data_IF_599540865426
#
_entry.id   IF_599540865426
#
_cell.length_a   1.000
_cell.length_b   1.000
_cell.length_c   1.000
_cell.angle_alpha   90.00
_cell.angle_beta   90.00
_cell.angle_gamma   90.00
#
_symmetry.space_group_name_H-M   'P 1'
#
loop_
_entity.id
_entity.type
_entity.pdbx_description
1 polymer ?
#
# COMPACT_ATOMS: atom_id res chain seq x y z
N UNK A 1 10.33 24.67 23.13
CA UNK A 1 9.55 24.36 24.23
C UNK A 1 8.44 23.62 23.98
N UNK A 2 8.38 22.66 23.87
CA UNK A 2 7.43 21.61 23.39
C UNK A 2 6.08 20.99 24.48
N UNK A 3 5.49 21.92 24.57
CA UNK A 3 4.46 21.77 25.84
C UNK A 3 3.96 20.13 25.36
N UNK A 4 4.22 19.24 26.45
CA UNK A 4 3.84 17.35 26.69
C UNK A 4 2.15 18.05 26.95
N UNK A 5 1.66 17.62 25.63
CA UNK A 5 -0.03 17.56 26.25
C UNK A 5 -0.25 16.31 26.83
N UNK A 6 -0.72 16.38 27.73
CA UNK A 6 -1.51 15.42 28.55
C UNK A 6 -1.98 14.43 27.44
N UNK A 7 -1.63 13.31 26.29
CA UNK A 7 -2.30 12.75 25.53
C UNK A 7 -3.29 11.79 26.52
N UNK A 8 -5.23 12.81 26.25
CA UNK A 8 -5.74 11.42 26.37
C UNK A 8 -5.73 10.22 25.42
N UNK A 9 -5.68 9.00 26.76
CA UNK A 9 -5.87 8.03 25.61
C UNK A 9 -6.80 7.35 25.45
N UNK A 10 -7.75 7.52 24.38
CA UNK A 10 -9.27 7.66 24.14
C UNK A 10 -9.08 5.81 23.69
N UNK A 11 -8.78 5.20 24.27
CA UNK A 11 -9.07 3.76 23.64
C UNK A 11 -10.17 3.38 22.29
N UNK A 12 -10.00 2.87 21.11
CA UNK A 12 -10.60 2.55 20.40
C UNK A 12 -11.01 1.04 20.05
N UNK A 13 -12.16 1.51 19.45
CA UNK A 13 -12.65 0.02 19.08
C UNK A 13 -12.17 -0.88 17.82
N UNK A 14 -12.71 -0.29 16.58
CA UNK A 14 -11.80 -0.90 15.29
C UNK A 14 -10.49 -0.72 15.08
N UNK A 15 -10.13 0.44 15.60
CA UNK A 15 -8.28 0.77 14.80
C UNK A 15 -7.74 1.16 16.31
N UNK A 16 -6.85 0.89 16.73
CA UNK A 16 -5.81 0.73 17.76
C UNK A 16 -5.31 2.47 18.01
N UNK A 17 -5.35 3.06 18.53
CA UNK A 17 -4.91 4.50 18.76
C UNK A 17 -3.82 4.88 18.27
N UNK A 18 -2.96 4.01 18.32
CA UNK A 18 -1.25 3.58 18.01
C UNK A 18 -1.31 3.89 16.20
N UNK A 19 -2.21 3.47 15.59
CA UNK A 19 -2.15 3.47 14.34
C UNK A 19 -2.14 5.05 13.52
N UNK A 20 -3.47 5.82 13.88
CA UNK A 20 -3.64 6.91 13.68
C UNK A 20 -2.60 7.27 14.42
N UNK A 21 -1.72 7.93 15.38
CA UNK A 21 -0.52 8.35 15.56
C UNK A 21 0.59 8.17 14.58
N UNK A 22 0.65 6.87 14.54
CA UNK A 22 1.69 6.41 12.72
C UNK A 22 1.45 7.45 11.85
N UNK A 23 -0.22 7.27 11.66
CA UNK A 23 -0.84 8.01 10.36
C UNK A 23 -0.70 9.76 10.43
N UNK A 24 -0.56 10.64 11.69
CA UNK A 24 -0.19 11.80 12.09
C UNK A 24 1.47 11.81 11.96
N UNK A 25 2.10 10.70 12.35
CA UNK A 25 3.56 10.74 11.83
C UNK A 25 3.94 10.98 10.46
N UNK A 26 3.14 9.99 10.04
CA UNK A 26 3.46 10.13 8.90
C UNK A 26 2.82 11.54 7.58
N UNK A 27 1.70 11.98 8.04
CA UNK A 27 1.61 13.27 7.60
C UNK A 27 2.42 14.38 8.10
N UNK A 28 2.83 14.55 8.58
CA UNK A 28 3.83 15.14 9.13
C UNK A 28 5.21 14.88 8.54
N UNK A 29 5.75 14.32 8.36
CA UNK A 29 7.00 13.94 7.88
C UNK A 29 6.85 14.07 6.33
N UNK A 30 6.00 13.45 5.72
CA UNK A 30 6.26 13.73 4.16
C UNK A 30 5.49 15.12 3.75
N UNK A 31 4.67 16.15 4.68
CA UNK A 31 4.08 17.12 4.83
C UNK A 31 5.93 17.88 4.71
N UNK A 32 6.99 17.93 4.63
CA UNK A 32 8.56 18.51 4.87
C UNK A 32 9.36 17.75 3.88
N UNK A 33 8.78 17.04 3.54
CA UNK A 33 9.04 16.34 2.26
C UNK A 33 8.73 16.62 0.33
N UNK A 34 7.67 16.25 0.54
CA UNK A 34 6.80 16.27 -0.60
C UNK A 34 5.29 17.06 -0.21
N UNK A 35 4.69 17.68 -1.24
CA UNK A 35 3.32 18.12 -0.62
C UNK A 35 2.55 16.98 -0.30
N UNK A 36 1.75 16.98 0.49
CA UNK A 36 0.60 16.01 0.73
C UNK A 36 -0.67 16.67 1.46
N UNK A 37 -1.77 16.29 0.94
CA UNK A 37 -2.87 17.09 0.30
C UNK A 37 -4.01 16.76 2.01
N UNK A 38 -2.89 16.15 3.17
CA UNK A 38 -3.96 15.36 4.32
C UNK A 38 -3.38 16.43 5.61
N UNK A 39 -4.33 16.67 6.64
CA UNK A 39 -4.13 17.30 7.79
C UNK A 39 -5.04 16.29 8.71
N UNK A 40 -4.32 15.58 9.64
CA UNK A 40 -4.61 14.80 11.01
C UNK A 40 -4.75 15.35 11.97
N UNK A 41 -6.25 15.22 12.26
CA UNK A 41 -6.43 15.78 13.70
C UNK A 41 -6.49 14.61 14.58
N UNK A 42 -5.90 14.92 15.65
CA UNK A 42 -5.65 13.58 16.56
C UNK A 42 -6.84 13.57 17.33
N UNK A 43 -7.19 14.66 17.82
CA UNK A 43 -8.52 14.41 18.74
C UNK A 43 -9.43 14.32 18.56
N UNK A 44 -10.00 13.94 17.10
CA UNK A 44 -11.12 13.59 16.54
C UNK A 44 -10.78 12.58 15.73
N UNK A 45 -9.88 11.87 15.43
CA UNK A 45 -9.34 10.99 14.34
C UNK A 45 -10.05 11.36 13.26
N UNK A 46 -9.99 12.62 12.50
CA UNK A 46 -10.50 13.15 11.53
C UNK A 46 -9.19 13.75 10.33
N UNK A 47 -9.51 12.65 9.62
CA UNK A 47 -8.62 13.13 7.98
C UNK A 47 -9.45 14.56 7.41
N UNK A 48 -8.72 15.41 7.33
CA UNK A 48 -9.05 17.11 6.60
C UNK A 48 -8.13 17.04 4.76
N UNK A 49 -8.57 17.08 4.25
CA UNK A 49 -8.33 17.59 2.72
C UNK A 49 -7.90 19.06 3.09
N UNK A 50 -6.12 19.43 3.03
CA UNK A 50 -5.82 20.58 2.99
C UNK A 50 -6.32 21.46 1.89
N UNK A 51 -6.60 22.72 1.96
CA UNK A 51 -7.02 23.37 0.51
C UNK A 51 -5.95 24.16 0.41
N UNK A 52 -4.73 23.24 -0.86
CA UNK A 52 -3.95 23.87 -1.38
C UNK A 52 -3.85 24.91 -2.22
N UNK A 53 -2.69 25.60 -2.48
CA UNK A 53 -2.88 26.52 -3.24
C UNK A 53 -2.19 25.63 -4.53
N UNK A 54 -2.98 26.71 -5.82
CA UNK A 54 -2.88 26.45 -6.91
C UNK A 54 -1.26 25.60 -7.12
N UNK A 55 -0.38 26.14 -6.90
CA UNK A 55 1.25 25.71 -7.07
C UNK A 55 1.29 24.34 -5.84
N UNK A 56 0.59 24.26 -5.02
CA UNK A 56 0.67 22.96 -4.49
C UNK A 56 0.15 21.86 -4.70
N UNK A 57 -1.04 21.46 -5.51
CA UNK A 57 -1.94 21.33 -6.14
C UNK A 57 -1.17 20.49 -7.82
N UNK A 58 -0.57 21.72 -8.12
CA UNK A 58 0.33 21.36 -9.91
C UNK A 58 1.86 20.43 -9.04
N UNK A 59 2.25 21.04 -7.71
CA UNK A 59 3.27 20.45 -7.79
C UNK A 59 3.23 18.99 -7.07
N UNK A 60 1.75 18.85 -6.54
CA UNK A 60 1.75 17.09 -6.22
C UNK A 60 0.79 16.27 -7.44
N UNK A 61 0.44 16.89 -8.58
CA UNK A 61 0.39 16.30 -9.69
C UNK A 61 1.47 16.00 -10.50
N UNK A 62 2.45 16.85 -10.40
CA UNK A 62 3.73 16.68 -11.39
C UNK A 62 4.60 15.45 -11.01
N UNK A 63 4.29 15.41 -9.64
CA UNK A 63 5.25 14.29 -9.42
C UNK A 63 4.60 13.04 -9.38
N UNK A 64 3.45 12.72 -9.45
CA UNK A 64 2.56 11.17 -9.89
C UNK A 64 2.93 11.40 -11.50
N UNK A 65 2.78 12.19 -11.96
CA UNK A 65 2.27 12.32 -13.30
C UNK A 65 3.89 11.89 -13.95
N UNK A 66 5.26 12.61 -12.86
CA UNK A 66 6.81 12.44 -13.09
C UNK A 66 7.08 10.61 -12.88
N UNK A 67 6.58 9.92 -12.23
CA UNK A 67 6.35 8.45 -11.41
C UNK A 67 6.04 8.08 -12.88
N UNK A 68 4.84 8.36 -13.56
CA UNK A 68 4.22 7.48 -14.44
C UNK A 68 5.16 7.64 -15.98
N UNK A 69 5.25 9.13 -16.19
CA UNK A 69 6.17 9.23 -17.83
C UNK A 69 7.89 8.27 -17.48
N UNK A 70 8.63 8.69 -16.28
CA UNK A 70 9.77 8.05 -15.96
C UNK A 70 9.82 6.31 -16.10
N UNK A 71 8.33 6.05 -15.38
CA UNK A 71 8.17 4.33 -15.95
C UNK A 71 7.79 4.18 -17.42
N UNK A 72 7.13 4.93 -17.99
CA UNK A 72 7.10 4.60 -19.63
C UNK A 72 8.03 4.86 -20.22
N UNK A 73 9.21 5.68 -20.10
CA UNK A 73 10.49 6.10 -20.58
C UNK A 73 11.32 4.57 -20.22
N UNK A 74 11.26 4.32 -19.37
CA UNK A 74 12.12 3.35 -19.04
C UNK A 74 11.39 2.28 -19.97
N UNK A 75 9.98 1.59 -19.89
CA UNK A 75 9.96 0.67 -20.81
C UNK A 75 9.99 0.84 -22.05
N UNK A 76 10.02 1.88 -22.50
CA UNK A 76 10.48 2.38 -23.67
C UNK A 76 11.98 1.98 -23.96
N UNK A 77 13.02 2.36 -23.25
CA UNK A 77 14.61 2.20 -23.30
C UNK A 77 14.66 0.67 -23.31
N UNK A 78 13.94 -0.05 -22.67
CA UNK A 78 13.91 -1.55 -22.41
C UNK A 78 13.76 -2.09 -23.60
N UNK A 79 12.95 -1.58 -24.36
CA UNK A 79 12.41 -2.34 -25.52
C UNK A 79 13.01 -1.94 -26.68
N UNK A 80 13.25 -0.81 -26.41
CA UNK A 80 14.35 -0.31 -27.72
C UNK A 80 15.50 -0.88 -27.81
N UNK A 81 16.38 -1.40 -26.50
CA UNK A 81 17.87 -2.22 -26.54
C UNK A 81 17.43 -3.53 -26.58
N UNK A 82 16.37 -4.07 -26.22
CA UNK A 82 15.57 -5.61 -26.93
C UNK A 82 15.64 -5.64 -28.46
N UNK A 83 15.32 -4.55 -29.17
CA UNK A 83 15.06 -5.09 -30.31
C UNK A 83 16.32 -4.86 -30.84
N UNK A 84 17.01 -3.85 -30.53
CA UNK A 84 18.65 -3.29 -31.08
C UNK A 84 19.13 -4.32 -30.69
N UNK A 85 19.73 -5.05 -29.98
CA UNK A 85 20.72 -6.06 -29.25
C UNK A 85 21.12 -7.37 -29.99
N UNK A 86 20.12 -7.54 -31.24
CA UNK A 86 19.80 -8.43 -31.96
C UNK A 86 21.10 -9.30 -32.73
N UNK A 87 22.27 -8.13 -32.57
CA UNK A 87 23.55 -8.93 -33.37
C UNK A 87 25.19 -8.84 -33.03
N UNK A 88 25.23 -8.87 -31.69
CA UNK A 88 26.51 -8.47 -31.34
C UNK A 88 26.69 -9.41 -29.97
N UNK A 89 26.62 -10.35 -29.69
CA UNK A 89 27.29 -11.12 -28.90
C UNK A 89 29.07 -11.20 -28.25
N UNK A 90 29.30 -10.32 -27.47
CA UNK A 90 30.86 -10.01 -27.39
C UNK A 90 30.77 -9.83 -26.01
N UNK A 91 31.98 -9.95 -25.66
CA UNK A 91 32.60 -10.01 -24.21
C UNK A 91 31.98 -8.65 -22.90
N UNK A 92 30.86 -8.18 -23.88
CA UNK A 92 30.59 -6.70 -23.00
C UNK A 92 29.31 -7.35 -22.58
N UNK A 93 28.97 -8.35 -22.47
CA UNK A 93 27.51 -8.95 -22.27
C UNK A 93 26.77 -8.60 -20.24
N UNK A 94 28.09 -8.89 -19.75
CA UNK A 94 28.01 -8.78 -18.52
C UNK A 94 27.42 -7.54 -17.46
N UNK A 95 27.68 -6.05 -18.17
CA UNK A 95 27.67 -4.97 -17.98
C UNK A 95 26.31 -4.55 -18.64
N UNK A 96 25.99 -5.08 -19.77
CA UNK A 96 24.53 -4.99 -20.81
C UNK A 96 23.64 -5.66 -20.00
N UNK A 97 23.91 -7.15 -19.42
CA UNK A 97 22.71 -7.84 -18.74
C UNK A 97 22.51 -7.36 -17.65
N UNK A 98 23.72 -6.63 -16.52
CA UNK A 98 22.95 -5.82 -15.75
C UNK A 98 21.80 -4.21 -15.73
N UNK A 99 22.38 -3.65 -16.71
CA UNK A 99 21.62 -2.22 -17.12
C UNK A 99 20.44 -2.68 -17.67
N UNK A 100 20.08 -4.27 -18.31
CA UNK A 100 18.74 -4.53 -18.95
C UNK A 100 18.27 -5.06 -17.42
N UNK A 101 18.72 -5.50 -16.48
CA UNK A 101 17.92 -5.86 -15.15
C UNK A 101 17.66 -4.58 -14.19
N UNK A 102 18.48 -3.90 -14.29
CA UNK A 102 18.21 -2.54 -13.48
C UNK A 102 16.88 -2.11 -14.49
N UNK A 103 17.06 -1.81 -15.31
CA UNK A 103 15.67 -0.90 -16.20
C UNK A 103 14.46 -1.65 -15.70
N UNK A 104 14.65 -3.27 -15.80
CA UNK A 104 13.71 -4.13 -15.55
C UNK A 104 12.96 -4.07 -14.01
N UNK A 105 13.65 -3.42 -13.06
CA UNK A 105 13.58 -3.15 -11.57
C UNK A 105 13.21 -1.91 -11.91
N UNK A 106 13.53 -0.99 -12.51
CA UNK A 106 13.19 0.57 -12.40
C UNK A 106 11.73 1.08 -13.25
N UNK A 107 11.25 -0.77 -13.98
CA UNK A 107 10.30 -0.30 -14.84
C UNK A 107 8.73 -0.74 -13.72
N UNK A 108 9.45 -1.72 -13.07
CA UNK A 108 8.35 -2.79 -12.18
C UNK A 108 8.03 -1.73 -10.47
N UNK A 109 8.90 -1.09 -10.44
CA UNK A 109 8.72 -1.14 -8.64
C UNK A 109 7.94 0.16 -8.75
N UNK A 110 8.01 0.99 -10.11
CA UNK A 110 7.09 2.49 -9.48
C UNK A 110 5.29 1.92 -9.77
N UNK A 111 5.59 0.86 -11.04
CA UNK A 111 4.30 0.57 -11.36
C UNK A 111 3.71 -0.27 -10.33
N UNK A 112 4.30 -0.91 -9.37
CA UNK A 112 3.50 -1.16 -7.75
C UNK A 112 2.73 -0.34 -7.37
N UNK A 113 2.81 1.16 -7.58
CA UNK A 113 2.53 2.27 -6.61
C UNK A 113 1.92 3.26 -7.23
N UNK A 114 1.79 3.08 -8.54
CA UNK A 114 0.94 4.26 -9.35
C UNK A 114 0.27 4.43 -9.12
N UNK A 115 -0.58 3.47 -8.60
CA UNK A 115 -2.44 3.43 -8.00
C UNK A 115 -2.60 4.22 -6.95
N UNK A 116 -1.75 4.30 -6.17
CA UNK A 116 -1.64 5.07 -4.76
C UNK A 116 -0.96 5.81 -4.47
N UNK A 117 -0.23 6.36 -5.37
CA UNK A 117 0.22 8.37 -5.83
C UNK A 117 -0.75 8.64 -6.99
N UNK A 118 -1.42 7.90 -7.76
CA UNK A 118 -2.98 8.60 -8.65
C UNK A 118 -3.21 8.80 -7.06
N UNK A 119 -3.94 8.28 -6.70
CA UNK A 119 -4.79 8.47 -5.96
C UNK A 119 -4.83 9.02 -4.57
N UNK A 120 -3.40 9.97 -4.01
CA UNK A 120 -2.95 10.99 -3.26
C UNK A 120 -3.22 12.04 -4.01
N UNK A 121 -2.31 12.29 -5.32
CA UNK A 121 -2.22 13.22 -6.25
C UNK A 121 -3.85 13.55 -6.72
N UNK A 122 -4.86 12.83 -7.14
CA UNK A 122 -5.58 13.37 -8.49
C UNK A 122 -7.23 13.00 -7.62
N UNK A 123 -7.01 12.46 -6.56
CA UNK A 123 -7.97 11.52 -5.70
C UNK A 123 -8.20 11.99 -4.02
N UNK A 124 -7.21 12.86 -3.55
CA UNK A 124 -7.27 13.16 -2.20
C UNK A 124 -8.66 13.43 -1.29
N UNK A 125 -9.61 13.36 -1.94
CA UNK A 125 -11.06 12.74 -1.12
C UNK A 125 -11.19 10.98 -0.67
N UNK A 126 -10.60 10.89 -1.35
CA UNK A 126 -11.03 9.43 -1.25
C UNK A 126 -10.43 9.02 0.36
N UNK A 127 -9.00 8.91 0.53
CA UNK A 127 -8.77 8.86 1.90
C UNK A 127 -9.54 9.11 3.41
N UNK A 128 -9.70 10.64 2.98
CA UNK A 128 -11.32 11.30 4.35
C UNK A 128 -12.37 10.13 4.40
N UNK A 129 -12.47 10.41 2.99
CA UNK A 129 -13.90 9.42 2.81
C UNK A 129 -13.86 7.85 3.30
N UNK A 130 -13.09 7.52 3.72
CA UNK A 130 -12.51 6.08 3.63
C UNK A 130 -12.47 6.23 5.35
N UNK A 131 -11.70 7.05 5.70
CA UNK A 131 -10.92 6.81 7.12
C UNK A 131 -12.02 7.62 8.01
N UNK A 132 -12.71 8.79 7.92
CA UNK A 132 -13.24 9.03 8.86
C UNK A 132 -14.58 8.24 8.98
N UNK A 133 -14.97 7.43 8.22
CA UNK A 133 -16.15 6.71 8.53
C UNK A 133 -16.07 5.69 9.27
N UNK A 134 -14.22 5.30 9.54
CA UNK A 134 -14.32 4.55 10.38
C UNK A 134 -14.51 5.07 12.30
N UNK A 135 -14.39 5.81 12.58
CA UNK A 135 -14.63 6.87 13.55
C UNK A 135 -16.30 6.43 13.35
N UNK A 136 -16.97 7.40 12.79
CA UNK A 136 -18.50 7.12 12.70
C UNK A 136 -18.88 5.62 12.81
N UNK A 137 -18.44 4.64 12.50
CA UNK A 137 -18.46 2.68 12.73
C UNK A 137 -18.24 2.56 14.35
N UNK A 138 -17.34 2.94 14.90
CA UNK A 138 -16.69 3.22 16.15
C UNK A 138 -17.66 3.75 17.22
N UNK A 139 -18.71 4.53 16.83
CA UNK A 139 -19.41 5.35 17.62
C UNK A 139 -20.86 4.52 17.68
N UNK A 140 -21.20 4.22 16.31
CA UNK A 140 -22.07 3.20 16.16
C UNK A 140 -22.16 2.01 16.98
N UNK A 141 -20.81 1.06 17.17
CA UNK A 141 -20.64 -0.12 17.89
C UNK A 141 -20.15 0.34 19.20
N UNK A 142 -19.98 1.25 19.67
CA UNK A 142 -20.04 1.66 21.41
C UNK A 142 -21.68 1.46 21.10
N UNK A 143 -22.09 2.36 20.68
CA UNK A 143 -23.60 2.36 21.13
C UNK A 143 -24.54 1.89 21.10
N UNK A 144 -24.09 -0.23 20.58
CA UNK A 144 -24.60 -1.16 20.11
C UNK A 144 -24.02 -2.04 21.64
N UNK A 145 -23.15 -1.40 22.53
CA UNK A 145 -22.49 -2.32 23.22
C UNK A 145 -21.37 -1.49 24.01
N UNK A 146 -21.63 -0.99 25.35
CA UNK A 146 -20.96 -0.85 25.97
C UNK A 146 -19.92 -1.00 27.14
N UNK A 147 -19.85 -2.80 27.07
CA UNK A 147 -18.87 -3.77 27.53
C UNK A 147 -17.52 -4.33 26.86
N UNK A 148 -17.50 -3.49 25.30
CA UNK A 148 -16.46 -3.69 24.39
C UNK A 148 -15.08 -4.29 24.70
N UNK A 149 -15.16 -4.82 24.40
CA UNK A 149 -13.37 -5.17 25.07
C UNK A 149 -12.51 -4.22 24.28
N UNK A 150 -11.87 -3.09 24.87
CA UNK A 150 -11.01 -2.05 24.24
C UNK A 150 -9.63 -3.13 23.64
N UNK A 151 -9.43 -2.79 22.51
CA UNK A 151 -7.95 -3.73 21.87
C UNK A 151 -6.54 -2.82 21.92
N UNK A 152 -5.55 -3.26 23.10
CA UNK A 152 -4.24 -3.05 22.87
C UNK A 152 -3.77 -3.78 21.50
N UNK A 153 -3.19 -2.70 20.82
CA UNK A 153 -2.18 -3.18 19.64
C UNK A 153 -0.88 -3.74 20.12
N UNK A 154 -0.35 -4.85 19.83
CA UNK A 154 0.64 -5.40 20.05
C UNK A 154 2.05 -4.50 19.83
N UNK A 155 3.12 -3.78 21.06
CA UNK A 155 3.99 -2.93 20.80
C UNK A 155 4.79 -3.23 19.99
N UNK A 156 5.09 -4.59 19.26
CA UNK A 156 5.97 -4.49 18.24
C UNK A 156 5.81 -4.12 16.96
N UNK A 157 4.66 -3.92 16.72
CA UNK A 157 4.25 -3.93 15.25
C UNK A 157 4.14 -2.20 14.93
N UNK A 158 3.83 -1.49 16.23
CA UNK A 158 4.11 -0.21 16.08
C UNK A 158 5.53 0.62 16.26
N UNK A 159 6.61 -0.62 16.88
CA UNK A 159 7.84 -0.04 17.02
C UNK A 159 8.55 -0.40 15.23
N UNK A 160 7.64 -1.34 14.67
CA UNK A 160 8.29 -1.77 13.54
C UNK A 160 7.42 -0.61 12.49
N UNK A 161 6.07 -0.17 12.36
CA UNK A 161 6.05 0.82 11.64
C UNK A 161 6.55 2.28 11.74
N UNK A 162 6.98 2.70 12.81
CA UNK A 162 7.65 3.42 13.14
C UNK A 162 9.02 3.72 12.61
N UNK A 163 9.71 2.39 12.50
CA UNK A 163 10.95 1.89 11.94
C UNK A 163 11.22 2.31 10.51
N UNK A 164 9.84 2.01 10.05
CA UNK A 164 9.56 1.77 8.46
C UNK A 164 9.42 3.28 7.85
N UNK A 165 8.84 3.90 9.15
CA UNK A 165 8.50 5.52 8.61
C UNK A 165 9.23 6.47 8.16
N UNK A 166 10.53 6.26 9.53
CA UNK A 166 11.70 6.93 9.79
C UNK A 166 12.44 5.98 8.51
N UNK A 167 13.23 5.13 8.73
CA UNK A 167 14.01 4.34 7.67
C UNK A 167 13.52 4.91 6.09
N UNK A 168 12.54 5.27 6.05
CA UNK A 168 12.34 5.71 4.75
C UNK A 168 12.83 6.66 3.71
N UNK A 169 13.39 7.43 4.97
CA UNK A 169 14.21 8.69 4.01
C UNK A 169 15.31 8.23 3.74
N UNK A 170 16.11 7.40 4.58
CA UNK A 170 17.34 7.03 4.05
C UNK A 170 17.14 6.34 2.37
N UNK A 171 16.70 5.16 2.18
CA UNK A 171 16.66 5.34 0.47
C UNK A 171 16.82 6.41 -0.64
N UNK A 172 15.68 7.91 0.30
CA UNK A 172 15.40 8.56 -0.98
C UNK A 172 16.83 9.29 -1.28
N UNK A 173 17.58 10.05 0.34
CA UNK A 173 18.62 10.59 0.16
C UNK A 173 20.08 9.66 -0.08
N UNK A 174 20.46 8.62 0.13
CA UNK A 174 21.20 7.90 -0.60
C UNK A 174 21.43 7.01 -1.40
N UNK A 175 20.40 6.46 -1.89
CA UNK A 175 20.38 5.68 -3.17
C UNK A 175 20.01 6.11 -4.48
N UNK A 176 19.02 7.60 -4.77
CA UNK A 176 18.79 8.10 -5.70
C UNK A 176 20.42 8.56 -6.12
N UNK A 177 20.66 9.65 -5.47
CA UNK A 177 22.45 10.10 -5.87
C UNK A 177 23.14 9.21 -6.51
N UNK A 178 23.55 7.91 -5.58
CA UNK A 178 24.45 6.99 -5.57
C UNK A 178 23.81 6.20 -6.90
N UNK A 179 22.83 5.87 -7.70
CA UNK A 179 21.81 5.39 -9.27
C UNK A 179 22.46 6.31 -10.12
N UNK A 180 22.56 7.82 -9.83
CA UNK A 180 22.94 8.43 -11.16
C UNK A 180 24.50 8.99 -11.16
N UNK A 181 25.04 8.38 -9.98
CA UNK A 181 26.49 8.48 -9.93
C UNK A 181 27.35 7.29 -10.66
N UNK A 182 26.33 6.36 -10.07
CA UNK A 182 26.82 4.97 -11.09
C UNK A 182 26.50 4.64 -12.44
N UNK A 183 25.69 6.22 -13.20
CA UNK A 183 24.77 6.09 -14.37
C UNK A 183 24.17 4.64 -14.49
N UNK A 184 23.40 4.19 -13.86
CA UNK A 184 22.95 3.19 -13.52
C UNK A 184 21.08 3.67 -13.50
N UNK A 185 20.37 4.97 -14.04
CA UNK A 185 19.40 5.48 -13.97
C UNK A 185 18.88 4.85 -15.66
N UNK A 186 18.42 4.79 -15.84
CA UNK A 186 17.73 4.94 -17.11
C UNK A 186 17.99 6.22 -18.08
N UNK A 187 17.27 7.36 -17.00
CA UNK A 187 17.67 8.63 -18.06
C UNK A 187 19.32 8.70 -18.65
N UNK A 188 20.19 8.28 -18.15
CA UNK A 188 21.68 8.15 -18.39
C UNK A 188 21.71 8.69 -19.82
N UNK A 189 20.66 7.46 -20.72
CA UNK A 189 20.71 7.16 -22.09
C UNK A 189 20.13 8.52 -23.04
N UNK A 190 19.21 9.14 -22.37
CA UNK A 190 18.55 10.33 -22.91
C UNK A 190 20.13 11.66 -23.11
N UNK A 191 20.49 11.58 -21.99
CA UNK A 191 21.30 12.77 -21.39
C UNK A 191 22.81 12.94 -21.41
N UNK A 192 23.01 11.76 -21.96
CA UNK A 192 24.53 11.68 -22.53
C UNK A 192 24.90 12.52 -23.84
N UNK A 193 25.59 13.43 -23.82
CA UNK A 193 25.90 14.34 -25.12
C UNK A 193 27.13 14.83 -25.00
N UNK A 194 27.94 15.12 -26.17
CA UNK A 194 29.27 15.70 -26.45
C UNK A 194 29.17 17.25 -25.90
N UNK A 195 28.06 17.95 -25.25
CA UNK A 195 28.17 19.09 -25.20
C UNK A 195 29.34 19.47 -23.87
N UNK A 196 29.57 20.24 -23.92
CA UNK A 196 30.65 20.98 -22.74
C UNK A 196 30.66 20.42 -21.35
N UNK A 197 31.76 20.61 -20.67
CA UNK A 197 31.72 19.88 -19.32
C UNK A 197 30.57 20.96 -17.75
N UNK A 198 30.68 21.47 -18.30
CA UNK A 198 29.33 22.67 -17.50
C UNK A 198 28.06 22.63 -18.01
N UNK A 199 27.48 21.99 -19.16
CA UNK A 199 26.38 21.30 -19.69
C UNK A 199 25.68 19.99 -18.82
N UNK A 200 26.92 18.98 -18.93
CA UNK A 200 26.83 17.53 -18.07
C UNK A 200 26.74 17.82 -16.68
N UNK A 201 27.68 18.81 -15.63
CA UNK A 201 27.35 19.16 -14.48
C UNK A 201 25.52 19.08 -14.04
N UNK A 202 25.36 20.45 -15.14
CA UNK A 202 23.61 21.07 -14.70
C UNK A 202 23.09 19.34 -15.41
N UNK A 203 22.99 18.78 -16.15
CA UNK A 203 22.28 17.53 -16.65
C UNK A 203 22.42 16.53 -15.55
N UNK A 204 23.33 16.49 -14.80
CA UNK A 204 23.85 15.38 -13.74
C UNK A 204 23.02 15.82 -12.49
N UNK A 205 22.78 17.31 -12.32
CA UNK A 205 21.91 17.50 -10.68
C UNK A 205 20.75 17.12 -11.58
N UNK A 206 20.27 17.98 -12.25
CA UNK A 206 19.12 17.61 -12.91
C UNK A 206 18.03 16.38 -12.55
N UNK A 207 19.16 15.61 -13.03
CA UNK A 207 18.93 13.47 -12.67
C UNK A 207 19.34 13.01 -11.77
N UNK A 208 20.30 13.67 -10.86
CA UNK A 208 19.87 13.14 -9.46
C UNK A 208 18.63 14.29 -8.88
N UNK A 209 18.48 15.25 -8.84
CA UNK A 209 16.57 15.53 -8.76
C UNK A 209 15.31 14.60 -8.99
N UNK A 210 15.87 14.61 -10.32
CA UNK A 210 14.81 14.13 -11.15
C UNK A 210 14.50 12.54 -10.24
N UNK A 211 15.60 11.67 -9.90
CA UNK A 211 15.03 10.39 -9.47
C UNK A 211 15.23 10.89 -7.93
N UNK A 212 16.07 11.47 -7.11
CA UNK A 212 15.43 11.63 -5.87
C UNK A 212 13.42 12.22 -6.01
N UNK A 213 13.33 13.12 -6.66
CA UNK A 213 11.44 13.17 -6.82
C UNK A 213 10.63 11.83 -6.81
N UNK A 214 11.12 11.32 -8.07
CA UNK A 214 10.79 9.78 -7.80
C UNK A 214 10.86 8.71 -6.56
N UNK A 215 12.07 8.92 -6.20
CA UNK A 215 11.66 8.21 -4.68
C UNK A 215 11.37 8.05 -3.80
N UNK A 216 10.77 9.87 -3.57
CA UNK A 216 10.29 10.64 -2.32
C UNK A 216 8.53 9.90 -2.71
N UNK A 217 8.32 10.07 -4.05
CA UNK A 217 6.98 9.18 -4.33
C UNK A 217 6.73 8.29 -4.80
N UNK A 218 7.59 7.24 -4.46
CA UNK A 218 7.45 5.98 -4.78
C UNK A 218 7.66 5.58 -3.18
N UNK A 219 8.37 6.07 -2.26
CA UNK A 219 8.05 5.82 -0.37
C UNK A 219 6.89 6.21 -0.14
N UNK A 220 6.75 7.49 -0.20
CA UNK A 220 5.56 7.97 0.14
C UNK A 220 4.26 7.01 -0.23
N UNK A 221 4.07 6.85 -1.44
CA UNK A 221 3.24 6.01 -1.83
C UNK A 221 2.84 4.28 -0.98
N UNK A 222 4.13 4.18 -1.13
CA UNK A 222 4.45 3.24 -0.35
C UNK A 222 4.05 2.99 1.11
N UNK A 223 4.19 3.61 1.68
CA UNK A 223 4.06 4.18 3.27
C UNK A 223 2.36 3.83 3.63
N UNK A 224 2.02 5.17 2.58
CA UNK A 224 0.56 4.99 2.35
C UNK A 224 -0.28 4.01 2.28
N UNK A 225 -0.22 3.60 1.14
CA UNK A 225 -0.33 2.35 0.68
C UNK A 225 -0.70 1.22 2.08
N UNK A 226 0.55 1.26 2.72
CA UNK A 226 0.45 0.17 4.07
C UNK A 226 -0.25 0.65 5.10
N UNK A 227 -0.21 1.95 5.54
CA UNK A 227 -0.62 2.28 6.62
C UNK A 227 -2.46 2.48 6.16
N UNK A 228 -2.70 3.34 5.00
CA UNK A 228 -4.44 3.04 5.15
C UNK A 228 -4.68 1.63 4.78
N UNK A 229 -4.10 0.77 4.04
CA UNK A 229 -4.50 -0.99 3.94
C UNK A 229 -4.72 -0.93 5.49
N UNK A 230 -3.41 -0.83 5.95
CA UNK A 230 -3.93 -1.81 7.58
C UNK A 230 -5.12 -1.02 8.44
N UNK A 231 -4.99 -0.16 8.33
CA UNK A 231 -6.23 0.79 8.73
C UNK A 231 -7.70 -0.12 8.63
N UNK A 232 -7.83 0.42 7.76
CA UNK A 232 -9.11 -0.41 6.57
C UNK A 232 -9.85 -1.83 6.63
N UNK A 233 -8.72 -2.61 6.88
CA UNK A 233 -8.80 -3.97 6.90
C UNK A 233 -8.90 -4.87 8.25
N UNK A 234 -8.06 -3.98 9.15
CA UNK A 234 -8.53 -4.00 10.62
C UNK A 234 -9.91 -3.72 11.05
N UNK A 235 -10.42 -2.05 11.14
CA UNK A 235 -11.37 -1.89 11.16
C UNK A 235 -12.45 -2.80 10.52
N UNK A 236 -12.59 -3.49 8.81
CA UNK A 236 -13.52 -4.27 8.55
C UNK A 236 -13.86 -5.33 9.53
N UNK A 237 -12.11 -6.22 9.43
CA UNK A 237 -12.15 -7.51 10.77
C UNK A 237 -12.48 -6.98 12.01
N UNK A 238 -12.82 -5.97 12.27
CA UNK A 238 -12.49 -6.18 13.51
C UNK A 238 -14.10 -5.33 14.09
N UNK A 239 -14.55 -4.86 13.20
CA UNK A 239 -16.33 -4.48 13.11
C UNK A 239 -16.78 -5.24 12.45
N UNK A 240 -16.85 -6.12 11.83
CA UNK A 240 -17.46 -7.76 11.84
C UNK A 240 -17.50 -8.44 12.94
N UNK A 241 -16.31 -8.51 13.17
CA UNK A 241 -15.76 -9.77 14.47
C UNK A 241 -16.92 -9.21 15.67
N UNK A 242 -16.76 -7.59 16.31
CA UNK A 242 -17.86 -7.56 17.30
C UNK A 242 -19.16 -7.31 16.85
N UNK A 243 -19.87 -7.21 15.67
CA UNK A 243 -20.94 -7.24 15.33
C UNK A 243 -21.64 -9.02 15.39
N UNK A 244 -20.80 -10.09 15.31
CA UNK A 244 -20.94 -11.23 15.15
C UNK A 244 -21.07 -11.60 16.60
N UNK A 245 -19.86 -11.02 17.40
CA UNK A 245 -20.35 -11.24 19.00
C UNK A 245 -21.36 -10.55 20.10
N UNK A 246 -21.45 -9.73 19.78
CA UNK A 246 -23.02 -8.31 19.68
C UNK A 246 -24.37 -9.60 19.78
N UNK A 247 -24.29 -9.60 18.53
CA UNK A 247 -25.34 -10.82 18.02
C UNK A 247 -25.52 -11.79 18.74
N UNK A 248 -24.83 -13.04 18.78
CA UNK A 248 -24.33 -14.36 19.63
C UNK A 248 -24.59 -13.77 20.71
N UNK A 249 -24.47 -12.83 21.87
CA UNK A 249 -24.79 -12.46 23.11
C UNK A 249 -26.59 -12.33 23.07
N UNK A 250 -26.66 -11.75 21.97
CA UNK A 250 -28.48 -10.85 22.12
C UNK A 250 -29.00 -12.71 21.80
N UNK A 251 -28.41 -13.57 21.01
CA UNK A 251 -29.26 -14.64 21.03
C UNK A 251 -29.44 -15.38 21.97
N UNK A 252 -27.73 -15.62 22.74
CA UNK A 252 -27.66 -16.35 24.07
C UNK A 252 -28.55 -15.73 25.52
N UNK A 253 -29.65 -14.74 25.53
CA UNK A 253 -29.89 -13.93 26.24
C UNK A 253 -31.37 -14.56 26.16
N UNK A 254 -32.07 -15.20 24.79
CA UNK A 254 -32.99 -15.74 24.54
C UNK A 254 -34.09 -14.28 24.17
N UNK A 255 -33.51 -13.03 24.24
CA UNK A 255 -33.60 -11.95 24.34
C UNK A 255 -34.51 -12.24 22.69
N UNK A 256 -36.06 -12.29 22.65
CA UNK A 256 -37.03 -12.09 21.56
C UNK A 256 -36.75 -10.59 20.55
N UNK A 257 -34.92 -10.33 19.83
CA UNK A 257 -35.13 -9.22 19.47
C UNK A 257 -34.82 -9.53 17.83
N UNK A 258 -35.50 -8.65 17.01
CA UNK A 258 -35.00 -8.51 15.96
C UNK A 258 -33.50 -8.05 15.80
N UNK A 259 -32.91 -8.67 14.63
CA UNK A 259 -31.37 -8.56 14.63
C UNK A 259 -31.49 -7.48 12.96
N UNK A 260 -32.51 -6.23 13.43
CA UNK A 260 -32.89 -4.77 12.72
C UNK A 260 -30.95 -4.48 12.40
N UNK A 261 -30.67 -3.96 13.99
CA UNK A 261 -30.17 -2.74 14.04
C UNK A 261 -28.69 -3.26 13.63
N UNK A 262 -28.05 -4.42 13.93
CA UNK A 262 -27.06 -5.54 13.46
C UNK A 262 -26.71 -5.50 12.10
N UNK A 263 -27.81 -6.24 11.54
CA UNK A 263 -28.14 -6.31 9.76
C UNK A 263 -27.91 -4.86 9.29
N UNK A 264 -28.99 -3.87 9.97
CA UNK A 264 -28.28 -2.78 9.54
C UNK A 264 -27.11 -2.19 9.37
N UNK A 265 -26.01 -1.94 10.50
CA UNK A 265 -24.85 -1.38 10.71
C UNK A 265 -24.12 -2.32 9.64
N UNK A 266 -24.44 -4.04 9.74
CA UNK A 266 -23.47 -4.54 8.25
C UNK A 266 -23.85 -4.01 7.09
N UNK A 267 -24.51 -3.81 6.59
CA UNK A 267 -25.31 -3.15 5.71
C UNK A 267 -24.37 -1.93 4.85
N UNK A 268 -24.52 -0.92 5.58
CA UNK A 268 -23.63 0.16 5.94
C UNK A 268 -22.13 -0.28 5.93
N UNK A 269 -21.51 -1.43 6.66
CA UNK A 269 -20.07 -1.42 6.65
C UNK A 269 -19.96 -2.43 4.68
N UNK A 270 -21.21 -2.89 4.11
CA UNK A 270 -20.87 -3.28 2.74
C UNK A 270 -21.11 -2.16 1.91
N UNK A 271 -21.81 -1.07 2.29
CA UNK A 271 -21.78 0.15 1.19
C UNK A 271 -20.79 0.67 1.14
N UNK A 272 -19.92 0.43 2.46
CA UNK A 272 -18.73 1.39 2.83
C UNK A 272 -17.39 0.54 1.61
N UNK A 273 -17.33 -0.59 1.88
CA UNK A 273 -16.59 -1.60 1.23
C UNK A 273 -16.97 -2.02 -0.64
N UNK A 274 -17.76 -1.64 -0.53
CA UNK A 274 -18.17 -1.33 -1.95
C UNK A 274 -17.69 0.07 -2.47
N UNK A 275 -17.82 0.96 -1.69
CA UNK A 275 -17.17 2.75 -2.15
C UNK A 275 -15.75 1.83 -2.07
N UNK A 276 -15.04 1.48 -1.36
CA UNK A 276 -13.50 1.33 -0.86
C UNK A 276 -12.71 0.51 -2.24
N UNK A 277 -13.83 -0.57 -2.78
CA UNK A 277 -13.05 -1.42 -3.89
C UNK A 277 -13.44 -0.64 -5.13
N UNK A 278 -14.64 0.17 -5.41
CA UNK A 278 -14.67 1.00 -6.15
C UNK A 278 -13.40 2.06 -5.95
N UNK A 279 -13.42 3.29 -5.55
CA UNK A 279 -12.62 4.05 -5.62
C UNK A 279 -11.07 3.79 -5.10
N UNK A 280 -10.69 2.60 -4.44
CA UNK A 280 -9.02 2.67 -4.26
C UNK A 280 -9.14 1.16 -4.77
N UNK A 281 -9.42 0.46 -4.38
CA UNK A 281 -8.97 -1.36 -4.08
C UNK A 281 -9.20 -1.49 -5.84
N UNK A 282 -9.91 -1.38 -6.55
CA UNK A 282 -9.72 -1.49 -7.93
C UNK A 282 -8.90 -1.05 -9.02
N UNK A 283 -8.41 -0.09 -8.49
CA UNK A 283 -7.00 0.94 -9.00
C UNK A 283 -5.89 0.53 -8.60
N UNK A 284 -5.62 0.87 -7.59
CA UNK A 284 -4.55 0.34 -6.01
C UNK A 284 -3.55 -0.68 -5.71
N UNK A 285 -4.42 -1.82 -5.92
CA UNK A 285 -4.42 -3.08 -5.82
C UNK A 285 -4.43 -4.15 -6.56
N UNK A 286 -4.73 -4.14 -7.77
CA UNK A 286 -3.71 -5.25 -9.10
C UNK A 286 -2.07 -4.71 -9.06
N UNK A 287 -2.28 -3.43 -9.36
CA UNK A 287 -0.38 -3.21 -9.94
C UNK A 287 0.40 -3.20 -8.70
N UNK A 288 -0.44 -3.00 -7.38
CA UNK A 288 0.88 -3.92 -6.23
C UNK A 288 0.96 -5.30 -6.25
N UNK A 289 -0.26 -6.20 -6.50
CA UNK A 289 -0.04 -7.08 -6.24
C UNK A 289 0.60 -8.02 -7.74
N UNK A 290 -0.07 -7.82 -8.78
CA UNK A 290 0.79 -8.07 -9.96
C UNK A 290 2.34 -7.85 -9.99
N UNK A 291 3.05 -6.58 -9.78
CA UNK A 291 3.95 -5.92 -10.21
C UNK A 291 4.84 -6.16 -8.99
N UNK A 292 4.02 -6.19 -7.59
CA UNK A 292 4.67 -6.34 -6.27
C UNK A 292 5.21 -7.86 -6.30
N UNK A 293 4.34 -9.10 -7.07
CA UNK A 293 5.08 -9.66 -6.48
C UNK A 293 5.91 -10.41 -7.88
N UNK A 294 6.03 -9.96 -9.06
CA UNK A 294 7.13 -10.13 -10.31
C UNK A 294 8.57 -9.15 -9.24
N UNK A 295 7.91 -8.03 -8.41
CA UNK A 295 9.51 -7.63 -8.27
C UNK A 295 10.05 -8.49 -6.77
N UNK A 296 9.33 -8.92 -6.03
CA UNK A 296 9.97 -10.03 -5.22
C UNK A 296 10.98 -11.26 -5.99
N UNK A 297 9.80 -11.78 -6.91
CA UNK A 297 10.70 -12.69 -7.85
C UNK A 297 12.01 -11.97 -8.21
N UNK A 298 11.79 -11.05 -9.37
CA UNK A 298 12.91 -10.27 -9.61
C UNK A 298 14.36 -9.86 -8.41
N UNK A 299 13.87 -9.50 -7.83
CA UNK A 299 14.74 -8.71 -6.65
C UNK A 299 15.65 -10.05 -5.51
N UNK A 300 14.55 -11.30 -5.38
CA UNK A 300 15.49 -12.33 -4.85
C UNK A 300 16.49 -12.72 -5.97
N UNK A 301 15.90 -13.29 -7.28
CA UNK A 301 16.77 -13.88 -8.30
C UNK A 301 17.92 -12.92 -8.63
N UNK A 302 18.06 -11.81 -8.29
CA UNK A 302 18.86 -10.45 -8.54
C UNK A 302 19.95 -10.78 -7.34
N UNK A 303 19.13 -10.76 -6.19
CA UNK A 303 19.92 -11.25 -5.07
C UNK A 303 21.33 -12.15 -4.95
N UNK A 304 20.72 -13.41 -5.08
CA UNK A 304 21.53 -14.70 -5.67
C UNK A 304 22.37 -14.71 -6.88
N UNK A 305 21.74 -14.40 -8.06
CA UNK A 305 22.68 -14.57 -9.25
C UNK A 305 23.92 -13.19 -9.37
N UNK A 306 23.17 -11.93 -9.05
CA UNK A 306 24.24 -10.85 -8.85
C UNK A 306 25.19 -10.62 -7.49
N UNK A 307 25.17 -11.66 -6.76
CA UNK A 307 26.08 -11.87 -5.24
C UNK A 307 27.45 -11.51 -6.18
N UNK A 308 28.34 -10.65 -5.64
CA UNK A 308 29.43 -9.88 -5.95
C UNK A 308 29.61 -9.30 -7.26
N UNK A 309 28.60 -9.54 -8.30
CA UNK A 309 28.86 -8.52 -9.53
C UNK A 309 28.30 -7.14 -9.62
N UNK A 310 27.11 -6.73 -8.56
CA UNK A 310 26.65 -5.57 -8.38
C UNK A 310 26.90 -4.62 -7.16
N UNK A 311 27.24 -3.47 -7.71
CA UNK A 311 28.04 -2.47 -6.54
C UNK A 311 27.41 -2.38 -5.54
N UNK A 312 28.27 -2.27 -4.29
CA UNK A 312 27.93 -1.93 -2.99
C UNK A 312 26.58 -1.39 -2.68
N UNK A 313 26.38 -0.01 -3.50
CA UNK A 313 25.44 0.95 -2.92
C UNK A 313 24.25 0.34 -3.79
N UNK A 314 24.08 -0.41 -4.58
CA UNK A 314 22.89 -1.00 -5.20
C UNK A 314 22.71 -2.49 -4.81
N UNK A 315 23.55 -3.17 -4.41
CA UNK A 315 23.16 -4.62 -4.40
C UNK A 315 22.33 -4.29 -2.65
N UNK A 316 22.40 -3.98 -2.01
CA UNK A 316 21.47 -3.47 -0.86
C UNK A 316 19.84 -3.25 -1.05
N UNK A 317 19.53 -2.66 -2.54
CA UNK A 317 18.46 -2.47 -2.75
C UNK A 317 17.31 -3.67 -2.92
N UNK A 318 18.29 -4.24 -3.82
CA UNK A 318 17.01 -5.85 -4.05
C UNK A 318 16.69 -6.87 -2.83
N UNK A 319 17.42 -7.54 -1.88
CA UNK A 319 17.09 -7.67 -0.46
C UNK A 319 16.24 -6.87 0.41
N UNK A 320 16.19 -5.45 0.30
CA UNK A 320 15.50 -4.53 1.08
C UNK A 320 13.99 -4.31 0.15
N UNK A 321 14.15 -4.28 -0.78
CA UNK A 321 13.19 -4.13 -1.52
C UNK A 321 12.19 -5.29 -1.70
N UNK A 322 12.25 -6.58 -1.12
CA UNK A 322 12.29 -7.95 -1.87
C UNK A 322 11.39 -7.76 -0.12
N UNK A 323 12.09 -7.24 0.81
CA UNK A 323 11.53 -7.82 2.31
C UNK A 323 10.18 -6.63 2.49
N UNK A 324 10.71 -5.10 1.93
CA UNK A 324 9.48 -4.34 1.71
C UNK A 324 8.32 -4.86 1.13
N UNK A 325 8.20 -5.50 -0.29
CA UNK A 325 7.22 -5.89 -1.37
C UNK A 325 6.64 -7.26 -0.10
N UNK A 326 7.73 -8.15 -0.29
CA UNK A 326 7.08 -9.44 1.19
C UNK A 326 6.54 -9.27 2.46
N UNK A 327 6.78 -7.52 3.12
CA UNK A 327 5.91 -7.13 3.84
C UNK A 327 4.57 -6.75 3.53
N UNK A 328 4.21 -5.99 2.74
CA UNK A 328 3.20 -5.72 1.68
C UNK A 328 2.28 -7.00 1.67
N UNK A 329 2.73 -7.80 1.19
CA UNK A 329 2.02 -9.30 1.10
C UNK A 329 1.36 -9.86 2.36
N UNK A 330 2.64 -9.98 3.10
CA UNK A 330 2.35 -10.68 4.57
C UNK A 330 1.53 -10.26 5.29
N UNK A 331 1.91 -8.76 5.36
CA UNK A 331 0.56 -8.23 6.41
C UNK A 331 -0.46 -7.73 5.66
N UNK A 332 -0.70 -7.21 4.74
CA UNK A 332 -1.54 -6.93 3.98
C UNK A 332 -2.81 -8.01 3.41
N UNK A 333 -2.56 -8.88 3.19
CA UNK A 333 -2.99 -9.97 2.23
C UNK A 333 -3.90 -10.91 3.23
N UNK A 334 -3.00 -11.72 4.47
CA UNK A 334 -3.86 -12.21 5.29
C UNK A 334 -4.59 -11.52 5.93
N UNK A 335 -4.85 -10.21 6.16
CA UNK A 335 -5.65 -8.64 7.10
C UNK A 335 -7.05 -8.96 6.16
N UNK A 336 -6.50 -8.76 4.21
CA UNK A 336 -7.61 -8.40 3.66
C UNK A 336 -8.48 -9.83 3.45
N UNK A 337 -8.02 -11.48 3.88
CA UNK A 337 -8.57 -12.49 3.74
C UNK A 337 -9.15 -12.75 4.96
N UNK A 338 -8.51 -12.22 6.20
CA UNK A 338 -9.28 -12.50 7.58
C UNK A 338 -10.85 -11.20 7.67
N UNK A 339 -10.45 -10.36 6.63
CA UNK A 339 -11.76 -9.93 6.61
C UNK A 339 -13.10 -10.01 6.23
N UNK A 340 -12.39 -11.22 5.01
CA UNK A 340 -13.48 -11.80 4.22
C UNK A 340 -13.67 -13.22 4.87
N UNK A 341 -13.09 -13.82 5.24
CA UNK A 341 -13.78 -15.05 5.84
C UNK A 341 -14.55 -14.55 7.09
N UNK A 342 -13.84 -13.64 8.01
CA UNK A 342 -14.85 -13.15 8.91
C UNK A 342 -16.20 -13.09 8.56
N UNK A 343 -16.48 -12.07 7.61
CA UNK A 343 -17.77 -11.67 6.95
C UNK A 343 -18.57 -12.89 6.33
N UNK A 344 -17.90 -13.50 5.61
CA UNK A 344 -18.53 -15.27 5.40
C UNK A 344 -19.41 -15.78 6.98
N UNK A 345 -18.26 -15.93 8.00
CA UNK A 345 -18.65 -16.28 9.31
C UNK A 345 -19.99 -15.85 9.48
N UNK A 346 -19.91 -14.07 9.80
CA UNK A 346 -21.11 -13.54 9.82
C UNK A 346 -22.10 -13.50 9.13
N UNK A 347 -22.17 -13.89 8.16
CA UNK A 347 -23.53 -14.04 6.88
C UNK A 347 -23.78 -15.12 7.40
N UNK A 348 -23.54 -16.40 7.09
CA UNK A 348 -23.88 -17.73 7.42
C UNK A 348 -24.18 -17.67 9.17
N UNK A 349 -23.80 -16.68 10.07
CA UNK A 349 -24.73 -16.57 11.56
C UNK A 349 -26.09 -16.17 10.89
N UNK A 350 -25.83 -15.08 10.17
CA UNK A 350 -27.17 -14.00 10.59
C UNK A 350 -28.21 -14.71 10.25
N UNK A 351 -27.91 -15.77 8.66
CA UNK A 351 -28.84 -16.43 8.14
C UNK A 351 -29.31 -17.74 8.71
N UNK A 352 -28.70 -18.37 9.79
CA UNK A 352 -29.21 -19.25 10.58
C UNK A 352 -29.87 -19.35 11.93
N UNK A 353 -29.47 -17.85 12.58
CA UNK A 353 -30.48 -17.39 13.34
C UNK A 353 -31.19 -16.84 13.39
N UNK A 354 -31.67 -16.15 11.72
CA UNK A 354 -33.11 -15.16 11.30
C UNK A 354 -34.10 -16.33 11.93
N UNK A 355 -34.86 -16.23 11.85
CA UNK A 355 -36.68 -17.48 12.10
C UNK A 355 -37.29 -16.95 11.38
N UNK A 356 -37.52 -15.30 11.45
CA UNK A 356 -38.48 -14.47 11.23
C UNK A 356 -38.30 -14.37 9.21
N UNK A 357 -39.92 -14.84 8.43
CA UNK A 357 -40.01 -14.67 7.27
C UNK A 357 -38.88 -13.57 6.84
N UNK A 358 -39.03 -12.29 6.79
CA UNK A 358 -38.91 -11.12 6.44
C UNK A 358 -36.81 -11.07 6.77
N UNK A 359 -36.71 -11.26 8.48
CA UNK A 359 -35.87 -11.36 8.71
C UNK A 359 -34.64 -12.44 7.18
N UNK A 360 -35.05 -13.28 7.20
CA UNK A 360 -34.56 -14.72 6.40
C UNK A 360 -34.40 -13.54 4.94
N UNK A 361 -35.62 -13.03 4.03
CA UNK A 361 -35.13 -12.64 3.25
C UNK A 361 -34.37 -11.73 3.00
N UNK A 362 -33.76 -10.61 4.49
CA UNK A 362 -32.93 -9.59 4.15
C UNK A 362 -31.44 -10.54 4.56
N UNK A 363 -31.32 -11.71 5.35
CA UNK A 363 -30.26 -12.41 5.62
C UNK A 363 -29.64 -13.11 4.66
N UNK A 364 -30.56 -13.55 3.67
CA UNK A 364 -30.02 -13.97 2.06
C UNK A 364 -29.70 -13.09 1.26
N UNK A 365 -30.26 -11.48 1.55
CA UNK A 365 -29.74 -10.65 0.31
C UNK A 365 -28.02 -9.91 0.91
N UNK A 366 -27.63 -10.60 2.03
CA UNK A 366 -26.34 -10.19 2.86
C UNK A 366 -25.43 -10.58 1.55
N UNK A 367 -24.46 -10.35 1.23
CA UNK A 367 -22.99 -10.33 0.73
C UNK A 367 -22.02 -10.06 2.05
N UNK A 368 -21.03 -10.96 1.64
CA UNK A 368 -20.24 -11.09 2.56
C UNK A 368 -18.84 -9.54 1.92
N UNK A 369 -18.10 -9.25 3.15
CA UNK A 369 -17.28 -8.04 2.17
C UNK A 369 -15.76 -8.06 2.40
N UNK A 370 -14.97 -7.69 1.60
CA UNK A 370 -13.99 -7.64 1.87
C UNK A 370 -13.01 -6.78 0.67
N UNK A 371 -11.73 -6.71 0.61
CA UNK A 371 -10.64 -6.04 -0.24
C UNK A 371 -10.89 -6.88 -1.54
N UNK A 372 -11.46 -6.11 -2.70
CA UNK A 372 -11.34 -7.11 -4.27
C UNK A 372 -10.03 -6.66 -4.93
N UNK A 373 -10.00 -7.29 -5.84
CA UNK A 373 -8.71 -7.38 -6.78
C UNK A 373 -9.38 -6.67 -7.94
N UNK A 374 -9.90 -5.54 -8.37
CA UNK A 374 -10.64 -6.03 -10.01
C UNK A 374 -11.57 -7.25 -10.17
N UNK A 375 -11.25 -7.49 -11.13
CA UNK A 375 -12.27 -8.57 -12.01
C UNK A 375 -12.00 -10.04 -11.31
N UNK A 376 -10.67 -10.35 -10.42
CA UNK A 376 -10.04 -11.33 -10.12
C UNK A 376 -10.83 -11.77 -8.64
N UNK A 377 -11.91 -11.14 -8.08
CA UNK A 377 -12.81 -11.61 -7.32
C UNK A 377 -11.82 -10.87 -5.73
N UNK A 378 -12.74 -11.47 -5.14
CA UNK A 378 -12.40 -11.11 -3.08
C UNK A 378 -10.94 -11.98 -2.56
N UNK A 379 -10.01 -11.10 -2.26
CA UNK A 379 -8.76 -11.48 -1.66
C UNK A 379 -9.20 -12.65 -0.76
N UNK A 380 -8.69 -13.74 -0.79
CA UNK A 380 -9.06 -15.13 0.56
C UNK A 380 -7.67 -15.55 1.04
N UNK A 381 -7.95 -16.29 1.67
CA UNK A 381 -6.72 -17.56 1.79
C UNK A 381 -6.17 -18.08 1.06
N UNK A 382 -7.00 -18.74 0.17
CA UNK A 382 -6.91 -19.63 -0.84
C UNK A 382 -6.04 -18.92 -1.94
N UNK A 383 -6.19 -17.50 -2.24
CA UNK A 383 -5.31 -16.44 -2.85
C UNK A 383 -4.07 -16.34 -2.09
N UNK A 384 -4.27 -16.22 -1.22
CA UNK A 384 -2.86 -15.73 -0.44
C UNK A 384 -1.62 -16.48 -0.32
N UNK A 385 -1.89 -17.67 -0.25
CA UNK A 385 -0.92 -19.00 -0.25
C UNK A 385 -0.75 -18.91 -1.86
N UNK A 386 -1.41 -18.96 -2.84
CA UNK A 386 -1.48 -19.07 -4.46
C UNK A 386 -0.44 -18.55 -4.82
N UNK A 387 -0.64 -17.34 -3.82
CA UNK A 387 0.55 -15.74 -4.28
C UNK A 387 1.51 -15.83 -3.52
N UNK A 388 2.17 -16.79 -2.69
CA UNK A 388 3.47 -16.93 -2.18
C UNK A 388 4.24 -18.39 -2.47
N UNK A 389 3.24 -19.32 -3.33
CA UNK A 389 3.76 -20.20 -4.26
C UNK A 389 4.38 -19.73 -5.39
N UNK A 390 3.54 -19.14 -5.82
CA UNK A 390 3.57 -18.53 -7.17
C UNK A 390 5.31 -17.72 -7.32
N UNK A 391 5.41 -17.20 -6.35
CA UNK A 391 6.80 -16.47 -6.02
C UNK A 391 7.44 -17.20 -5.48
N UNK A 392 7.72 -18.49 -4.48
CA UNK A 392 8.46 -19.51 -4.55
C UNK A 392 8.90 -20.20 -6.14
N UNK A 393 7.77 -20.72 -6.96
CA UNK A 393 8.09 -21.46 -7.45
C UNK A 393 8.61 -20.84 -8.57
N UNK A 394 8.00 -19.51 -9.51
CA UNK A 394 8.98 -18.87 -10.46
C UNK A 394 10.19 -18.22 -10.35
N UNK A 395 10.26 -18.04 -9.09
CA UNK A 395 12.09 -17.76 -8.44
C UNK A 395 13.13 -19.01 -8.66
N UNK A 396 12.71 -20.18 -8.02
CA UNK A 396 13.06 -21.38 -8.25
C UNK A 396 13.16 -21.61 -10.08
N UNK A 397 12.18 -21.63 -11.00
CA UNK A 397 12.10 -21.51 -12.24
C UNK A 397 13.07 -20.77 -13.04
N UNK A 398 13.26 -19.48 -12.27
CA UNK A 398 14.31 -18.59 -13.51
C UNK A 398 15.66 -18.28 -12.78
N UNK A 399 15.59 -19.39 -11.72
CA UNK A 399 17.27 -19.52 -11.03
C UNK A 399 17.89 -20.82 -12.04
N UNK A 400 17.01 -21.74 -11.92
CA UNK A 400 17.31 -23.48 -13.04
C UNK A 400 17.33 -22.86 -14.32
N UNK A 401 16.66 -21.84 -15.16
CA UNK A 401 16.91 -21.47 -16.48
C UNK A 401 17.91 -20.63 -16.79
N UNK A 402 18.60 -19.61 -15.82
CA UNK A 402 19.28 -18.84 -16.03
C UNK A 402 20.86 -19.12 -15.22
#
# INVERSE_FOLDING_TARGET
MLRKTKVVTTKSVLVANLMWQILGEYCSLYQNISPLPFQLSMSNKEVRVTNFTTKGRIVSGSSATWMLAHTLACGYFLVSRLLLTKSSISNSDAIDNLEIFVNIYFLIFPLCLVGMSVTIAFYPQVAPNILNRIVEFEGKLEALWDTIPKKLSPNWMLSMLKFLLRGSILPVIFIGPGLVYLNLDPLHILMESNISSMWNFILNLVRVGMVYFLAAEIVKSAIAFLLVGLIVMQSMSQGVKLLREVLKFKTLRNAVIFCSLEIRLYRQFQVWSQYINAAFCNRSVPPLLFCGTCMIIFSLYGTMRMYGSLPFLVYPLLPASAVLMLSFQFTLLPQAAKSFEKSLDFVAFVRKECTVKYERKVARSLLPIGARCGPFGMISNKWTVQVANSVSDSTVSLLLTF
#
